data_IF_316187587255
#
_entry.id   IF_316187587255
#
_cell.length_a   1.000
_cell.length_b   1.000
_cell.length_c   1.000
_cell.angle_alpha   90.00
_cell.angle_beta   90.00
_cell.angle_gamma   90.00
#
_symmetry.space_group_name_H-M   'P 1'
#
loop_
_entity.id
_entity.type
_entity.pdbx_description
1 polymer ?
#
# COMPACT_ATOMS: atom_id res chain seq x y z
N UNK A 1 1.58 14.35 -41.23
CA UNK A 1 1.64 15.59 -41.20
C UNK A 1 1.11 15.34 -39.56
N UNK A 2 1.89 14.68 -38.48
CA UNK A 2 1.16 14.79 -37.30
C UNK A 2 2.12 15.73 -36.65
N UNK A 3 1.85 17.03 -36.32
CA UNK A 3 3.02 17.42 -35.55
C UNK A 3 2.89 17.30 -34.36
N UNK A 4 3.85 16.57 -33.20
CA UNK A 4 3.69 16.48 -31.95
C UNK A 4 3.19 17.81 -30.79
N UNK A 5 2.19 18.73 -31.26
CA UNK A 5 2.15 19.60 -30.78
C UNK A 5 0.86 19.83 -29.67
N UNK A 6 -0.26 18.48 -30.23
CA UNK A 6 -1.61 18.31 -29.89
C UNK A 6 -1.85 17.68 -28.11
N UNK A 7 -0.81 17.39 -27.23
CA UNK A 7 -0.80 17.10 -26.44
C UNK A 7 -1.09 18.07 -25.29
N UNK A 8 -2.30 17.34 -24.37
CA UNK A 8 -2.22 18.74 -23.05
C UNK A 8 -1.30 18.81 -22.23
N UNK A 9 -0.23 20.39 -21.84
CA UNK A 9 0.71 20.49 -20.95
C UNK A 9 -0.05 20.89 -19.69
N UNK A 10 0.45 20.09 -18.91
CA UNK A 10 -0.16 20.62 -17.33
C UNK A 10 1.11 20.52 -16.74
N UNK A 11 1.14 22.17 -16.40
CA UNK A 11 2.20 22.65 -15.35
C UNK A 11 3.53 22.63 -15.91
N UNK A 12 4.08 22.31 -16.98
CA UNK A 12 5.27 22.44 -18.00
C UNK A 12 5.17 20.89 -18.78
N UNK A 13 4.98 20.18 -18.27
CA UNK A 13 5.01 18.97 -18.93
C UNK A 13 3.94 18.50 -20.10
N UNK A 14 5.25 17.67 -20.62
CA UNK A 14 4.03 17.19 -22.00
C UNK A 14 3.28 15.21 -21.16
N UNK A 15 2.22 15.59 -21.39
CA UNK A 15 1.79 14.53 -20.95
C UNK A 15 2.19 13.28 -22.09
N UNK A 16 2.98 12.37 -21.92
CA UNK A 16 2.80 11.33 -22.89
C UNK A 16 1.91 10.13 -22.26
N UNK A 17 1.74 10.15 -21.39
CA UNK A 17 0.49 9.06 -20.91
C UNK A 17 -1.03 8.72 -21.47
N UNK A 18 -1.18 9.95 -22.37
CA UNK A 18 -2.61 9.83 -23.27
C UNK A 18 -3.08 8.65 -22.99
N UNK A 19 -2.72 7.36 -23.54
CA UNK A 19 -3.16 6.13 -23.41
C UNK A 19 -2.89 5.28 -21.91
N UNK A 20 -3.74 5.12 -21.74
CA UNK A 20 -4.11 3.76 -20.67
C UNK A 20 -3.15 2.87 -21.57
N UNK A 21 -1.79 2.24 -20.83
CA UNK A 21 -1.09 1.00 -20.81
C UNK A 21 -1.77 0.31 -20.47
N UNK A 22 -1.50 -1.24 -21.07
CA UNK A 22 -2.37 -2.74 -20.17
C UNK A 22 -1.51 -2.72 -19.01
N UNK A 23 -0.33 -1.98 -19.05
CA UNK A 23 0.65 -2.17 -17.92
C UNK A 23 0.34 -1.57 -16.50
N UNK A 24 -0.61 -0.24 -16.83
CA UNK A 24 -1.15 0.72 -16.18
C UNK A 24 -2.60 -0.42 -15.66
N UNK A 25 -3.40 -0.45 -16.20
CA UNK A 25 -4.22 -1.99 -16.29
C UNK A 25 -3.84 -2.39 -14.66
N UNK A 26 -2.99 -3.22 -15.19
CA UNK A 26 -2.74 -3.95 -14.95
C UNK A 26 -1.73 -4.30 -12.97
N UNK A 27 -1.44 -3.20 -13.27
CA UNK A 27 -1.03 -2.22 -11.61
C UNK A 27 -2.35 -1.74 -10.85
N UNK A 28 -3.08 -1.76 -11.53
CA UNK A 28 -4.58 -0.80 -10.42
C UNK A 28 -5.32 -2.16 -10.47
N UNK A 29 -5.35 -3.07 -11.00
CA UNK A 29 -5.34 -4.57 -10.96
C UNK A 29 -5.17 -5.16 -9.20
N UNK A 30 -3.89 -5.29 -9.03
CA UNK A 30 -3.05 -5.91 -7.94
C UNK A 30 -3.04 -4.86 -6.92
N UNK A 31 -2.82 -3.21 -7.25
CA UNK A 31 -3.27 -2.34 -6.24
C UNK A 31 -5.33 -2.71 -5.66
N UNK A 32 -5.92 -3.10 -6.38
CA UNK A 32 -7.55 -3.56 -5.86
C UNK A 32 -7.37 -4.90 -5.21
N UNK A 33 -6.42 -5.68 -5.66
CA UNK A 33 -6.12 -6.96 -4.90
C UNK A 33 -5.28 -6.40 -3.44
N UNK A 34 -4.85 -5.71 -3.47
CA UNK A 34 -3.75 -5.59 -1.92
C UNK A 34 -4.93 -4.96 -1.08
N UNK A 35 -5.42 -3.79 -1.41
CA UNK A 35 -6.87 -3.54 -0.57
C UNK A 35 -7.77 -4.42 -0.43
N UNK A 36 -8.20 -5.43 -1.24
CA UNK A 36 -9.44 -6.40 -0.62
C UNK A 36 -8.29 -7.26 0.14
N UNK A 37 -7.05 -7.80 -0.32
CA UNK A 37 -6.65 -8.56 1.04
C UNK A 37 -6.10 -8.02 2.38
N UNK A 38 -6.41 -6.66 2.35
CA UNK A 38 -6.46 -5.72 3.42
C UNK A 38 -7.64 -5.70 4.17
N UNK A 39 -8.93 -5.98 3.53
CA UNK A 39 -10.28 -5.74 4.06
C UNK A 39 -10.40 -6.94 4.53
N UNK A 40 -10.16 -8.36 3.59
CA UNK A 40 -10.67 -9.63 4.32
C UNK A 40 -9.74 -10.26 5.26
N UNK A 41 -8.50 -9.65 5.09
CA UNK A 41 -8.00 -9.61 6.88
C UNK A 41 -8.64 -9.42 7.93
N UNK A 42 -9.86 -8.21 7.90
CA UNK A 42 -10.22 -7.84 9.44
C UNK A 42 -11.03 -9.03 9.67
N UNK A 43 -10.87 -9.42 10.77
CA UNK A 43 -11.63 -10.18 11.63
C UNK A 43 -13.11 -9.86 11.63
N UNK A 44 -13.99 -10.84 11.49
CA UNK A 44 -15.72 -10.66 11.21
C UNK A 44 -15.99 -11.12 12.39
N UNK A 45 -16.68 -9.83 13.51
CA UNK A 45 -17.73 -10.25 14.58
C UNK A 45 -18.47 -11.84 14.44
N UNK A 46 -18.39 -12.38 15.70
CA UNK A 46 -19.46 -13.52 15.52
C UNK A 46 -20.04 -13.25 16.83
N UNK A 47 -19.88 -12.51 17.59
CA UNK A 47 -21.13 -12.05 18.68
C UNK A 47 -20.94 -10.33 18.58
N UNK A 48 -22.33 -9.82 18.94
CA UNK A 48 -22.52 -8.74 19.30
C UNK A 48 -21.73 -7.47 20.33
N UNK A 49 -21.68 -8.67 21.48
CA UNK A 49 -20.49 -7.81 22.44
C UNK A 49 -19.27 -7.59 21.66
N UNK A 50 -18.29 -8.59 20.14
CA UNK A 50 -17.24 -7.91 19.92
C UNK A 50 -17.29 -6.90 18.72
N UNK A 51 -18.53 -6.41 18.56
CA UNK A 51 -18.96 -5.65 17.53
C UNK A 51 -17.63 -4.46 17.95
N UNK A 52 -18.03 -3.60 19.21
CA UNK A 52 -17.46 -2.75 19.20
C UNK A 52 -16.01 -2.73 20.06
N UNK A 53 -15.29 -4.05 19.45
CA UNK A 53 -14.12 -4.42 19.54
C UNK A 53 -13.39 -4.57 17.58
N UNK A 54 -14.39 -4.68 16.41
CA UNK A 54 -14.08 -4.78 15.58
C UNK A 54 -14.18 -3.36 15.33
N UNK A 55 -14.85 -2.50 15.26
CA UNK A 55 -15.04 -0.91 15.36
C UNK A 55 -13.92 -0.46 16.09
N UNK A 56 -13.11 -0.70 16.49
CA UNK A 56 -11.69 0.22 17.14
C UNK A 56 -11.40 -0.59 16.22
N UNK A 57 -11.18 -1.94 15.87
CA UNK A 57 -10.44 -2.28 15.24
C UNK A 57 -10.10 -1.82 13.29
N UNK A 58 -11.02 -1.05 13.09
CA UNK A 58 -11.19 -0.53 12.26
C UNK A 58 -10.71 1.07 11.76
N UNK A 59 -9.73 1.39 13.21
CA UNK A 59 -9.09 2.49 13.41
C UNK A 59 -7.63 2.23 12.36
N UNK A 60 -7.00 1.35 13.21
CA UNK A 60 -5.33 0.57 12.44
C UNK A 60 -5.65 0.01 10.74
N UNK A 61 -7.02 -0.38 10.78
CA UNK A 61 -7.39 -0.79 9.08
C UNK A 61 -7.40 0.55 8.22
N UNK A 62 -8.33 1.98 9.05
CA UNK A 62 -8.16 2.78 8.33
C UNK A 62 -7.17 3.52 8.24
N UNK A 63 -5.74 2.97 8.84
CA UNK A 63 -4.60 4.14 8.95
C UNK A 63 -3.53 3.47 7.43
N UNK A 64 -3.61 1.50 7.84
CA UNK A 64 -3.04 0.86 6.42
C UNK A 64 -3.76 1.20 5.20
N UNK A 65 -5.30 1.24 5.06
CA UNK A 65 -5.81 1.65 3.66
C UNK A 65 -5.53 2.88 3.38
N UNK A 66 -5.53 4.51 4.43
CA UNK A 66 -4.79 5.45 3.74
C UNK A 66 -3.54 5.33 3.27
N UNK A 67 -3.02 4.24 3.91
CA UNK A 67 -1.39 4.43 3.35
C UNK A 67 -1.19 3.82 2.15
N UNK A 68 -1.74 2.64 1.94
CA UNK A 68 -1.84 1.76 0.48
C UNK A 68 -2.19 3.08 -0.31
N UNK A 69 -3.15 3.64 -0.46
CA UNK A 69 -3.87 4.73 -1.39
C UNK A 69 -2.86 5.60 -1.38
N UNK A 70 -2.03 5.87 -0.32
CA UNK A 70 -1.09 7.16 -1.08
C UNK A 70 -0.14 6.62 -1.84
N UNK A 71 0.74 5.56 -1.75
CA UNK A 71 1.42 4.39 -2.74
C UNK A 71 0.91 4.68 -3.92
N UNK A 72 -0.62 3.34 -3.81
CA UNK A 72 -1.26 3.44 -5.28
C UNK A 72 -1.45 5.11 -5.93
N UNK A 73 -1.66 5.91 -5.27
CA UNK A 73 -1.97 7.52 -6.37
C UNK A 73 -0.43 8.19 -6.26
N UNK A 74 0.90 8.11 -5.93
CA UNK A 74 2.03 8.09 -5.98
C UNK A 74 2.52 7.65 -7.39
N UNK A 75 2.13 6.22 -7.30
CA UNK A 75 2.28 5.58 -8.26
C UNK A 75 1.44 5.97 -10.16
N UNK A 76 0.23 6.14 -10.08
CA UNK A 76 -0.58 6.81 -10.47
C UNK A 76 -0.04 7.99 -11.33
N UNK A 77 0.37 8.77 -10.18
CA UNK A 77 1.16 9.93 -10.83
C UNK A 77 2.37 10.13 -11.83
N UNK A 78 3.68 9.14 -11.26
CA UNK A 78 4.87 8.94 -12.04
C UNK A 78 3.98 7.71 -13.16
N UNK A 79 3.17 6.74 -13.22
CA UNK A 79 2.78 6.50 -14.33
C UNK A 79 2.35 7.60 -15.51
N UNK A 80 1.40 8.22 -15.10
CA UNK A 80 1.27 9.28 -15.75
C UNK A 80 1.71 10.65 -16.35
N UNK A 81 3.19 10.90 -15.27
CA UNK A 81 4.11 12.04 -15.94
C UNK A 81 4.90 11.39 -16.32
N UNK A 82 5.39 9.80 -16.22
CA UNK A 82 6.76 9.06 -17.22
C UNK A 82 6.11 8.72 -18.94
N UNK A 83 4.68 8.09 -18.86
CA UNK A 83 4.78 7.37 -19.64
C UNK A 83 5.68 6.10 -20.51
N UNK A 84 6.40 5.75 -19.79
CA UNK A 84 7.48 5.04 -20.03
C UNK A 84 6.78 3.51 -20.50
N UNK A 85 7.21 3.48 -21.73
CA UNK A 85 6.86 1.55 -21.97
C UNK A 85 7.98 0.91 -21.70
N UNK A 86 8.91 1.29 -21.05
CA UNK A 86 10.25 0.47 -20.78
C UNK A 86 9.94 -0.61 -20.19
N UNK A 87 11.15 -1.39 -20.46
CA UNK A 87 11.08 -3.28 -19.56
C UNK A 87 11.46 -2.99 -18.37
N UNK A 88 12.29 -2.14 -18.37
CA UNK A 88 12.92 -1.92 -16.80
C UNK A 88 11.80 -1.19 -15.91
N UNK A 89 11.22 -0.31 -16.31
CA UNK A 89 10.05 0.29 -15.78
C UNK A 89 8.89 -0.59 -15.19
N UNK A 90 8.59 -1.65 -16.38
CA UNK A 90 7.65 -2.95 -15.84
C UNK A 90 8.72 -3.99 -14.68
N UNK A 91 9.36 -3.68 -15.12
CA UNK A 91 10.63 -4.55 -14.24
C UNK A 91 10.06 -4.33 -12.42
N UNK A 92 10.69 -3.04 -12.30
CA UNK A 92 10.76 -2.24 -10.93
C UNK A 92 9.26 -2.02 -10.57
N UNK A 93 8.47 -1.16 -11.24
CA UNK A 93 7.05 -1.81 -10.90
C UNK A 93 6.40 -2.66 -10.57
N UNK A 94 6.91 -4.12 -11.02
CA UNK A 94 6.60 -5.58 -11.13
C UNK A 94 6.75 -5.71 -9.04
N UNK A 95 8.28 -5.15 -8.76
CA UNK A 95 9.11 -5.15 -7.33
C UNK A 95 8.45 -4.58 -6.78
N UNK A 96 7.97 -3.48 -6.93
CA UNK A 96 6.95 -2.72 -6.03
C UNK A 96 5.77 -3.13 -5.82
N UNK A 97 4.84 -3.60 -6.97
CA UNK A 97 3.85 -4.45 -6.43
C UNK A 97 4.15 -5.47 -5.67
N UNK A 98 5.04 -6.08 -5.49
CA UNK A 98 5.40 -7.41 -5.05
C UNK A 98 5.87 -7.29 -3.48
N UNK A 99 6.33 -6.33 -3.27
CA UNK A 99 6.61 -5.51 -1.87
C UNK A 99 5.19 -5.05 -1.33
N UNK A 100 4.46 -4.40 -2.28
CA UNK A 100 2.96 -3.64 -1.65
C UNK A 100 2.39 -5.06 -1.06
N UNK A 101 2.41 -6.39 -1.75
CA UNK A 101 1.16 -6.87 -1.48
C UNK A 101 1.84 -8.02 -0.23
N UNK A 102 3.14 -7.92 -0.31
CA UNK A 102 4.07 -8.67 1.14
C UNK A 102 3.72 -7.89 2.29
N UNK A 103 3.78 -6.53 1.90
CA UNK A 103 3.66 -6.00 3.39
C UNK A 103 2.13 -5.01 3.83
N UNK A 104 1.25 -5.95 2.92
CA UNK A 104 -0.16 -5.94 3.46
C UNK A 104 -0.15 -6.53 4.91
N UNK A 105 0.21 -7.78 4.84
CA UNK A 105 -0.17 -8.70 6.01
C UNK A 105 0.66 -7.79 7.58
N UNK A 106 1.86 -7.55 7.32
CA UNK A 106 2.79 -7.16 8.12
C UNK A 106 2.30 -5.69 8.69
N UNK A 107 1.74 -4.56 7.66
CA UNK A 107 1.35 -3.43 8.12
C UNK A 107 0.38 -3.61 9.40
N UNK A 108 -0.83 -4.55 8.57
CA UNK A 108 -1.61 -4.32 9.65
C UNK A 108 -1.01 -5.30 10.79
N UNK A 109 -0.64 -6.39 11.25
CA UNK A 109 -0.20 -6.20 12.35
C UNK A 109 0.50 -5.44 12.78
N UNK A 110 1.20 -4.37 12.61
CA UNK A 110 1.76 -2.86 13.48
C UNK A 110 1.23 -2.40 13.81
N UNK A 111 0.18 -1.93 12.84
CA UNK A 111 -0.81 -1.17 13.08
C UNK A 111 -1.96 -1.44 14.31
N UNK A 112 -2.32 -2.58 14.36
CA UNK A 112 -2.92 -3.60 15.30
C UNK A 112 -2.58 -3.45 16.31
N UNK A 113 -1.22 -3.98 16.70
CA UNK A 113 -0.34 -3.83 18.32
C UNK A 113 0.10 -2.43 18.73
N UNK A 114 0.38 -1.69 17.64
CA UNK A 114 0.15 0.16 18.06
C UNK A 114 -1.39 0.21 18.84
N UNK A 115 -2.15 0.45 18.00
CA UNK A 115 -3.15 0.74 18.98
C UNK A 115 -4.14 0.06 19.89
N UNK A 116 -3.37 -1.33 19.72
CA UNK A 116 -3.84 -2.03 20.92
C UNK A 116 -3.09 -1.92 22.60
N UNK A 117 -1.53 -1.32 21.86
CA UNK A 117 -0.44 -0.77 23.23
C UNK A 117 -1.14 0.81 23.83
N UNK A 118 -1.46 1.58 22.81
CA UNK A 118 -2.11 3.07 23.00
C UNK A 118 -3.35 3.01 23.39
N UNK A 119 -4.31 2.11 23.56
CA UNK A 119 -5.36 1.91 23.66
C UNK A 119 -5.40 1.42 25.73
N UNK A 120 -4.12 0.72 25.89
CA UNK A 120 -3.78 0.39 26.89
C UNK A 120 -4.74 -0.57 27.52
N UNK A 121 -5.32 -1.80 26.61
CA UNK A 121 -6.29 -2.61 27.03
C UNK A 121 -5.68 -3.77 26.79
N UNK A 122 -4.86 -4.37 26.25
CA UNK A 122 -4.33 -5.45 25.64
C UNK A 122 -2.85 -5.34 26.33
N UNK A 123 -3.06 -6.48 27.44
CA UNK A 123 -2.00 -7.17 27.79
C UNK A 123 -1.72 -8.29 27.20
N UNK A 124 -2.30 -8.93 25.92
CA UNK A 124 -1.64 -9.58 25.26
C UNK A 124 -0.07 -9.38 25.18
N UNK A 125 0.79 -10.22 25.32
CA UNK A 125 2.00 -9.90 24.82
C UNK A 125 2.17 -10.67 23.91
N UNK A 126 1.80 -9.59 22.69
CA UNK A 126 2.45 -10.26 21.31
C UNK A 126 3.70 -9.99 20.75
N UNK A 127 4.61 -9.65 21.52
CA UNK A 127 5.93 -9.85 21.39
C UNK A 127 7.02 -10.20 22.91
N UNK A 128 6.69 -11.51 22.88
CA UNK A 128 7.41 -12.11 24.31
C UNK A 128 8.53 -11.79 24.32
N UNK A 129 9.72 -11.17 23.22
CA UNK A 129 11.31 -10.92 23.19
C UNK A 129 11.18 -9.64 22.59
N UNK A 130 12.32 -8.40 23.12
CA UNK A 130 12.25 -6.84 22.48
C UNK A 130 13.42 -7.71 21.09
N UNK A 131 13.96 -8.30 20.93
CA UNK A 131 14.46 -9.15 19.68
C UNK A 131 13.33 -9.14 18.65
N UNK A 132 12.08 -9.56 18.72
CA UNK A 132 11.12 -10.04 18.03
C UNK A 132 10.14 -8.30 17.13
N UNK A 133 10.56 -7.30 18.14
CA UNK A 133 9.98 -5.96 17.91
C UNK A 133 11.50 -5.06 17.09
N UNK A 134 12.05 -5.36 17.05
CA UNK A 134 13.76 -4.87 16.39
C UNK A 134 13.61 -5.90 14.64
N UNK A 135 13.47 -7.35 14.81
CA UNK A 135 13.22 -7.81 13.75
C UNK A 135 12.07 -7.05 13.11
N UNK A 136 10.74 -7.06 13.18
CA UNK A 136 9.70 -6.14 12.71
C UNK A 136 10.04 -5.12 12.49
N UNK A 137 11.08 -4.27 13.26
CA UNK A 137 11.43 -2.94 12.97
C UNK A 137 11.74 -2.82 11.64
N UNK A 138 13.41 -3.35 11.75
CA UNK A 138 14.11 -4.10 10.48
C UNK A 138 13.23 -4.48 9.45
N UNK A 139 12.54 -5.50 9.39
CA UNK A 139 11.48 -5.41 8.52
C UNK A 139 11.35 -3.95 7.73
N UNK A 140 9.88 -3.66 7.93
CA UNK A 140 9.99 -2.41 8.47
C UNK A 140 10.27 -1.10 7.46
N UNK A 141 11.78 -0.94 8.10
CA UNK A 141 12.76 0.06 7.33
C UNK A 141 13.17 -0.68 6.38
N UNK A 142 13.45 -1.91 5.79
CA UNK A 142 13.83 -2.99 4.75
C UNK A 142 12.25 -2.74 3.88
N UNK A 143 11.23 -3.06 3.83
CA UNK A 143 10.58 -2.30 3.12
C UNK A 143 9.76 -0.67 2.32
N UNK A 144 10.16 -0.04 3.58
CA UNK A 144 10.20 1.43 3.39
C UNK A 144 11.56 2.15 2.41
N UNK A 145 12.33 1.32 2.82
CA UNK A 145 13.75 1.52 1.75
C UNK A 145 13.26 0.82 0.27
N UNK A 146 12.87 0.02 0.18
CA UNK A 146 12.39 -0.58 -1.18
C UNK A 146 11.57 -0.42 -1.83
N UNK A 147 10.61 1.12 -1.05
CA UNK A 147 9.32 1.81 -1.62
C UNK A 147 10.06 2.93 -2.41
N UNK A 148 10.89 3.24 -1.93
CA UNK A 148 11.20 4.99 -1.90
C UNK A 148 12.52 4.91 -2.36
N UNK A 149 13.75 4.08 -2.48
CA UNK A 149 14.56 3.59 -2.82
C UNK A 149 14.91 2.75 -4.47
#
# INVERSE_FOLDING_TARGET
>A
MDSPDHLPIENGFRMRGARLSRIDAFSDVVFGFALTLLVVSLEVPKDFSDLHEVIRGFIPFAICFTMLLTVWYAHYIFFRRYGLDDQLTIFLNSVLLFVVLFYVYPLKFLFSTLVGQMSRRDSTRYFTSSAQVTELMVLYALGFAAVYF
#
